data_IF_854730717066
#
_entry.id   IF_854730717066
#
_cell.length_a   1.000
_cell.length_b   1.000
_cell.length_c   1.000
_cell.angle_alpha   90.00
_cell.angle_beta   90.00
_cell.angle_gamma   90.00
#
_symmetry.space_group_name_H-M   'P 1'
#
loop_
_entity.id
_entity.type
_entity.pdbx_description
1 polymer ?
#
# COMPACT_ATOMS: atom_id res chain seq x y z
N UNK A 1 14.84 -10.05 -24.29
CA UNK A 1 15.00 -9.72 -25.31
C UNK A 1 13.95 -8.68 -26.47
N UNK A 2 12.65 -9.42 -25.68
CA UNK A 2 11.65 -8.09 -26.37
C UNK A 2 10.80 -7.48 -25.11
N UNK A 3 11.55 -6.98 -23.71
CA UNK A 3 10.31 -6.67 -22.88
C UNK A 3 11.04 -4.88 -22.58
N UNK A 4 12.01 -5.13 -23.49
CA UNK A 4 13.35 -3.80 -22.90
C UNK A 4 12.65 -2.91 -24.39
N UNK A 5 12.10 -3.23 -25.63
CA UNK A 5 11.58 -2.58 -26.58
C UNK A 5 10.10 -1.81 -26.23
N UNK A 6 9.53 -2.61 -25.45
CA UNK A 6 8.25 -2.38 -24.45
C UNK A 6 8.24 -1.29 -23.77
N UNK A 7 9.17 -1.12 -22.83
CA UNK A 7 9.20 0.07 -22.35
C UNK A 7 10.02 1.18 -23.00
N UNK A 8 11.04 0.78 -23.81
CA UNK A 8 11.30 2.09 -24.94
C UNK A 8 10.27 3.00 -25.59
N UNK A 9 8.86 1.90 -26.09
CA UNK A 9 8.10 2.26 -26.64
C UNK A 9 6.84 3.26 -25.97
N UNK A 10 6.97 3.05 -24.36
CA UNK A 10 6.24 4.23 -23.07
C UNK A 10 7.31 5.05 -23.12
N UNK A 11 8.62 4.93 -23.27
CA UNK A 11 8.87 5.96 -23.23
C UNK A 11 9.12 6.83 -24.87
N UNK A 12 8.91 6.13 -25.65
CA UNK A 12 8.68 6.94 -26.79
C UNK A 12 7.24 7.38 -26.97
N UNK A 13 6.48 7.50 -26.04
CA UNK A 13 4.93 7.99 -26.33
C UNK A 13 4.91 9.03 -25.41
N UNK A 14 5.64 9.56 -24.16
CA UNK A 14 6.14 10.56 -23.89
C UNK A 14 7.40 10.89 -24.21
N UNK A 15 7.83 11.03 -25.68
CA UNK A 15 9.25 11.06 -25.84
C UNK A 15 9.54 12.64 -25.35
N UNK A 16 8.82 13.26 -25.63
CA UNK A 16 9.11 14.95 -25.66
C UNK A 16 9.39 15.30 -23.98
N UNK A 17 8.96 14.24 -22.64
CA UNK A 17 9.30 15.22 -21.96
C UNK A 17 10.37 14.04 -21.36
N UNK A 18 10.86 13.13 -21.80
CA UNK A 18 12.44 12.80 -21.21
C UNK A 18 13.15 13.29 -21.91
N UNK A 19 12.83 13.82 -23.76
CA UNK A 19 14.17 14.25 -24.79
C UNK A 19 14.15 15.70 -23.95
N UNK A 20 13.12 16.23 -23.74
CA UNK A 20 12.93 17.79 -23.46
C UNK A 20 13.72 18.10 -21.97
N UNK A 21 13.61 16.53 -21.01
CA UNK A 21 14.53 16.49 -19.70
C UNK A 21 15.73 16.76 -20.34
N UNK A 22 16.44 15.88 -20.82
CA UNK A 22 17.96 15.48 -21.02
C UNK A 22 17.96 16.43 -22.20
N UNK A 23 16.94 17.18 -22.93
CA UNK A 23 17.89 18.13 -23.83
C UNK A 23 18.12 19.56 -23.22
N UNK A 24 17.07 20.13 -21.82
CA UNK A 24 17.53 20.83 -20.93
C UNK A 24 18.39 20.65 -19.89
N UNK A 25 18.33 19.81 -19.49
CA UNK A 25 18.83 19.14 -18.45
C UNK A 25 20.33 18.85 -18.72
N UNK A 26 20.68 18.29 -19.74
CA UNK A 26 22.23 17.34 -20.23
C UNK A 26 23.15 18.40 -20.47
N UNK A 27 22.67 19.54 -21.29
CA UNK A 27 23.74 20.59 -21.69
C UNK A 27 24.24 21.70 -20.22
N UNK A 28 23.42 21.10 -19.13
CA UNK A 28 23.31 21.98 -17.40
C UNK A 28 24.13 20.90 -16.37
N UNK A 29 23.87 20.25 -16.68
CA UNK A 29 24.55 19.51 -16.06
C UNK A 29 26.36 18.74 -16.14
N UNK A 30 26.24 19.34 -17.35
CA UNK A 30 28.01 19.09 -18.41
C UNK A 30 28.67 20.39 -18.62
N UNK A 31 28.20 21.65 -18.21
CA UNK A 31 28.74 22.74 -18.36
C UNK A 31 28.95 23.12 -19.85
N UNK A 32 28.20 22.63 -20.57
CA UNK A 32 28.29 23.05 -22.35
C UNK A 32 27.86 23.84 -22.60
N UNK A 33 27.04 25.19 -21.49
CA UNK A 33 26.97 26.52 -22.65
C UNK A 33 27.97 27.30 -22.49
N UNK A 34 28.05 27.47 -23.69
CA UNK A 34 29.43 28.40 -24.22
C UNK A 34 28.66 29.47 -24.99
N UNK A 35 28.51 30.38 -24.40
CA UNK A 35 28.39 32.16 -24.93
C UNK A 35 28.41 32.46 -25.87
N UNK A 36 27.54 32.59 -27.05
CA UNK A 36 27.80 32.84 -28.41
C UNK A 36 26.22 33.37 -28.91
N UNK A 37 25.98 34.29 -29.55
CA UNK A 37 25.22 34.93 -30.37
C UNK A 37 23.55 35.24 -30.26
N UNK A 38 23.44 36.23 -29.68
CA UNK A 38 22.57 37.21 -30.59
C UNK A 38 22.27 37.02 -31.91
N UNK A 39 21.95 37.05 -32.39
CA UNK A 39 21.67 37.79 -33.98
C UNK A 39 20.09 37.71 -34.59
N UNK A 40 19.52 39.01 -35.15
CA UNK A 40 18.77 39.37 -35.93
C UNK A 40 17.37 39.63 -35.31
N UNK A 41 17.25 40.79 -35.00
CA UNK A 41 15.85 41.44 -35.36
C UNK A 41 16.18 43.02 -35.55
N UNK A 42 16.53 44.05 -36.86
CA UNK A 42 16.41 45.15 -37.26
C UNK A 42 14.71 45.41 -37.41
N UNK A 43 14.21 46.27 -37.43
CA UNK A 43 14.55 48.51 -37.15
C UNK A 43 13.50 48.99 -37.15
N UNK A 44 13.71 50.19 -36.16
CA UNK A 44 13.52 51.62 -36.38
C UNK A 44 13.56 52.03 -34.67
N UNK A 45 13.06 53.47 -35.36
CA UNK A 45 14.19 54.71 -33.98
C UNK A 45 13.61 55.73 -33.38
N UNK A 46 13.82 56.00 -31.99
CA UNK A 46 14.47 57.25 -31.77
C UNK A 46 13.38 58.36 -31.01
N UNK A 47 13.68 58.79 -29.78
CA UNK A 47 14.79 59.29 -28.99
C UNK A 47 14.46 59.38 -27.41
N UNK A 48 15.70 58.74 -26.81
CA UNK A 48 16.35 59.94 -25.65
C UNK A 48 15.88 60.05 -24.83
N UNK A 49 16.19 59.71 -23.33
CA UNK A 49 16.77 60.54 -22.53
C UNK A 49 17.64 59.39 -21.00
N UNK A 50 18.62 59.33 -20.44
CA UNK A 50 19.03 59.60 -19.44
C UNK A 50 18.97 58.74 -17.95
N UNK A 51 19.12 57.65 -17.76
CA UNK A 51 20.84 57.41 -16.99
C UNK A 51 20.08 57.24 -15.72
N UNK A 52 20.53 56.15 -14.84
CA UNK A 52 21.20 56.00 -13.81
C UNK A 52 20.80 54.25 -13.16
N UNK A 53 22.33 53.41 -13.09
CA UNK A 53 22.48 51.97 -12.64
C UNK A 53 21.60 50.96 -12.28
N UNK A 54 22.38 49.90 -12.92
CA UNK A 54 22.04 48.78 -12.95
C UNK A 54 22.85 47.60 -12.33
N UNK A 55 22.24 47.38 -10.87
CA UNK A 55 22.54 46.22 -10.14
C UNK A 55 21.67 45.08 -10.67
N UNK A 56 22.11 43.82 -11.72
CA UNK A 56 21.71 43.17 -12.32
C UNK A 56 22.04 41.73 -11.55
N UNK A 57 21.21 41.54 -10.55
CA UNK A 57 20.59 40.06 -9.89
C UNK A 57 20.51 39.22 -10.81
N UNK A 58 21.64 38.38 -11.30
CA UNK A 58 21.90 37.20 -11.70
C UNK A 58 21.38 36.14 -10.59
N UNK A 59 19.81 35.97 -10.81
CA UNK A 59 19.76 34.78 -10.08
C UNK A 59 20.37 33.30 -10.82
N UNK A 60 20.62 32.36 -10.20
CA UNK A 60 21.38 31.06 -11.15
C UNK A 60 20.26 30.56 -11.74
N UNK A 61 20.11 30.48 -13.29
CA UNK A 61 19.24 29.26 -14.11
C UNK A 61 18.92 28.03 -12.94
N UNK A 62 19.99 27.56 -12.45
CA UNK A 62 20.08 26.34 -11.73
C UNK A 62 19.23 26.23 -10.74
N UNK A 63 18.65 27.60 -9.99
CA UNK A 63 17.55 27.17 -9.00
C UNK A 63 16.14 27.17 -9.23
N UNK A 64 15.38 27.56 -10.54
CA UNK A 64 14.81 27.52 -11.25
C UNK A 64 14.44 26.37 -11.17
N UNK A 65 15.44 25.22 -12.30
CA UNK A 65 15.29 24.35 -12.95
C UNK A 65 15.16 23.01 -11.84
N UNK A 66 15.77 22.94 -11.34
CA UNK A 66 16.43 22.36 -9.45
C UNK A 66 14.66 22.66 -8.85
N UNK A 67 13.78 23.84 -9.06
CA UNK A 67 12.63 24.10 -8.47
C UNK A 67 11.66 23.14 -9.27
N UNK A 68 11.98 23.12 -10.13
CA UNK A 68 10.46 22.86 -11.34
C UNK A 68 10.85 21.24 -11.31
N UNK A 69 12.24 20.81 -10.75
CA UNK A 69 11.79 19.04 -10.35
C UNK A 69 11.79 18.76 -9.14
N UNK A 70 11.75 20.07 -8.32
CA UNK A 70 11.33 19.67 -7.07
C UNK A 70 9.76 19.88 -7.42
N UNK A 71 9.09 20.69 -7.66
CA UNK A 71 7.81 20.94 -8.20
C UNK A 71 7.04 19.69 -8.49
N UNK A 72 7.90 18.85 -9.66
CA UNK A 72 7.13 17.84 -10.38
C UNK A 72 7.00 16.36 -9.54
N UNK A 73 8.30 16.03 -8.82
CA UNK A 73 8.52 15.31 -7.45
C UNK A 73 7.64 15.40 -6.65
N UNK A 74 7.46 16.77 -6.33
CA UNK A 74 6.61 16.91 -5.12
C UNK A 74 5.13 17.05 -5.18
N UNK A 75 4.69 17.31 -6.29
CA UNK A 75 2.76 17.00 -7.49
C UNK A 75 2.43 15.87 -7.46
N UNK A 76 3.14 15.12 -8.39
CA UNK A 76 2.94 13.53 -9.52
C UNK A 76 3.89 12.75 -7.73
N UNK A 77 2.52 11.86 -7.57
CA UNK A 77 2.63 10.10 -7.17
C UNK A 77 3.52 9.27 -8.06
N UNK A 78 4.39 9.52 -8.31
CA UNK A 78 5.59 8.84 -9.63
C UNK A 78 5.93 7.29 -8.66
N UNK A 79 5.17 6.36 -9.96
CA UNK A 79 5.49 5.06 -9.84
C UNK A 79 6.82 4.97 -9.52
N UNK A 80 7.16 3.93 -8.90
CA UNK A 80 8.40 3.37 -7.97
C UNK A 80 9.71 3.07 -9.25
N UNK A 81 9.14 2.71 -10.84
CA UNK A 81 10.00 2.88 -11.52
C UNK A 81 10.08 3.26 -12.31
N UNK A 82 9.13 5.07 -12.32
CA UNK A 82 9.80 6.09 -12.58
C UNK A 82 11.11 6.83 -12.03
N UNK A 83 10.51 6.59 -10.95
CA UNK A 83 11.74 7.28 -10.09
C UNK A 83 12.84 6.67 -10.01
N UNK A 84 13.06 5.06 -10.14
CA UNK A 84 14.35 4.51 -10.29
C UNK A 84 15.07 5.00 -11.45
N UNK A 85 14.36 4.95 -12.59
CA UNK A 85 14.84 5.10 -14.27
C UNK A 85 15.00 6.95 -14.20
N UNK A 86 14.88 7.49 -13.06
CA UNK A 86 15.01 8.88 -13.17
C UNK A 86 16.70 9.27 -12.73
N UNK A 87 16.78 8.42 -11.15
CA UNK A 87 18.06 8.55 -10.69
C UNK A 87 19.16 8.02 -11.40
N UNK A 88 18.80 6.52 -12.13
CA UNK A 88 19.55 5.87 -12.77
C UNK A 88 20.27 6.64 -13.83
N UNK A 89 19.46 7.87 -15.02
CA UNK A 89 19.63 8.49 -15.69
C UNK A 89 20.01 9.84 -15.11
N UNK A 90 20.40 10.14 -13.98
CA UNK A 90 20.80 11.64 -13.23
C UNK A 90 22.12 10.74 -12.92
N UNK A 91 22.48 9.96 -12.28
CA UNK A 91 24.18 9.58 -12.14
C UNK A 91 24.48 9.59 -13.78
N UNK A 92 24.47 8.38 -14.48
CA UNK A 92 24.98 8.09 -15.76
C UNK A 92 25.56 9.59 -16.45
N UNK A 93 24.18 10.67 -16.71
CA UNK A 93 24.80 11.91 -16.81
C UNK A 93 25.34 12.62 -16.08
N UNK A 94 25.92 12.82 -14.72
CA UNK A 94 26.54 13.57 -13.60
C UNK A 94 27.85 12.93 -14.04
N UNK A 95 28.07 11.79 -14.28
CA UNK A 95 29.68 10.76 -14.43
C UNK A 95 30.21 11.03 -15.56
N UNK A 96 29.83 12.06 -16.76
CA UNK A 96 30.36 12.66 -17.99
C UNK A 96 30.88 14.14 -17.21
N UNK A 97 30.70 14.59 -16.21
CA UNK A 97 31.23 15.74 -15.72
C UNK A 97 32.40 15.16 -14.37
N UNK A 98 33.67 16.10 -14.90
CA UNK A 98 34.87 15.81 -13.84
C UNK A 98 34.76 16.64 -12.47
N UNK A 99 33.46 17.34 -12.31
CA UNK A 99 33.38 18.63 -11.02
C UNK A 99 33.10 17.48 -9.71
N UNK A 100 32.78 15.83 -10.07
CA UNK A 100 32.12 15.69 -8.44
C UNK A 100 31.41 15.64 -8.04
N UNK A 101 29.78 16.16 -9.06
CA UNK A 101 28.53 16.47 -8.54
C UNK A 101 27.96 15.01 -8.53
N UNK A 102 28.62 13.83 -9.28
CA UNK A 102 28.29 12.72 -9.11
C UNK A 102 28.09 12.02 -7.54
N UNK A 103 29.63 12.24 -6.56
CA UNK A 103 29.55 12.27 -5.45
C UNK A 103 28.94 12.46 -4.45
N UNK A 104 28.60 13.76 -4.82
CA UNK A 104 27.74 14.57 -3.98
C UNK A 104 26.37 14.30 -3.43
N UNK A 105 25.78 13.67 -4.51
CA UNK A 105 24.52 13.21 -5.70
C UNK A 105 24.49 11.97 -4.61
N UNK A 106 25.13 11.51 -4.95
CA UNK A 106 25.46 9.55 -4.18
C UNK A 106 25.38 10.06 -2.46
N UNK A 107 26.32 10.50 -2.27
CA UNK A 107 26.29 11.30 -0.31
C UNK A 107 24.48 11.47 -0.31
N UNK A 108 24.11 12.53 -0.84
CA UNK A 108 22.93 13.30 -0.60
C UNK A 108 21.75 11.99 -0.25
N UNK A 109 21.80 10.76 -1.43
CA UNK A 109 20.47 9.97 -1.51
C UNK A 109 20.84 9.05 -0.36
N UNK A 110 22.30 8.68 0.25
CA UNK A 110 22.60 7.47 1.06
C UNK A 110 22.01 8.32 2.26
N UNK A 111 22.83 9.71 2.62
CA UNK A 111 22.22 10.72 3.61
C UNK A 111 20.67 10.43 4.05
N UNK A 112 20.09 10.54 2.67
CA UNK A 112 18.40 10.83 2.43
C UNK A 112 17.86 9.25 3.35
N UNK A 113 18.28 8.28 2.72
CA UNK A 113 18.06 7.01 3.04
C UNK A 113 18.33 6.40 4.36
N UNK A 114 19.75 6.90 5.47
CA UNK A 114 19.98 6.73 6.44
C UNK A 114 18.31 7.25 7.15
N UNK A 115 18.62 8.55 7.34
CA UNK A 115 17.72 9.63 7.52
C UNK A 115 16.55 9.33 8.04
N UNK A 116 15.99 8.60 6.59
CA UNK A 116 14.43 7.92 6.97
C UNK A 116 14.30 6.95 7.62
N UNK A 117 15.06 6.07 7.40
CA UNK A 117 15.29 4.61 8.00
C UNK A 117 15.34 4.69 9.24
N UNK A 118 15.73 5.71 10.08
CA UNK A 118 16.42 6.01 11.47
C UNK A 118 15.41 7.00 11.54
N UNK A 119 14.66 8.09 11.30
CA UNK A 119 13.30 8.92 11.68
C UNK A 119 11.59 8.09 11.41
N UNK A 120 11.99 7.26 10.49
CA UNK A 120 10.52 6.49 10.34
C UNK A 120 10.74 5.04 10.52
N UNK A 121 10.61 4.31 12.35
CA UNK A 121 10.95 3.22 12.38
C UNK A 121 9.86 2.35 11.84
N UNK A 122 8.91 2.32 11.09
CA UNK A 122 7.80 1.68 10.62
C UNK A 122 8.55 1.28 8.94
N UNK A 123 9.30 2.38 8.51
CA UNK A 123 10.10 1.41 7.48
C UNK A 123 11.02 0.20 7.35
N UNK A 124 10.82 -0.81 7.00
CA UNK A 124 11.33 -2.30 7.68
C UNK A 124 12.55 -2.19 6.01
N UNK A 125 13.67 -1.78 5.85
CA UNK A 125 14.73 -2.03 4.68
C UNK A 125 14.80 -3.74 5.00
N UNK A 126 15.30 -4.41 3.96
CA UNK A 126 15.52 -5.69 3.48
C UNK A 126 17.18 -5.69 4.02
N UNK A 127 17.27 -7.37 4.33
CA UNK A 127 18.57 -7.37 4.71
C UNK A 127 19.86 -6.99 3.88
N UNK A 128 19.42 -7.49 2.26
CA UNK A 128 20.13 -6.49 1.40
C UNK A 128 20.85 -5.34 1.52
N UNK A 129 19.47 -4.32 1.94
CA UNK A 129 19.63 -2.53 1.99
C UNK A 129 20.69 -2.61 3.20
N UNK A 130 20.05 -3.39 4.19
CA UNK A 130 21.17 -3.19 5.58
C UNK A 130 22.42 -3.32 5.12
N UNK A 131 22.70 -4.25 4.48
CA UNK A 131 23.93 -5.01 4.20
C UNK A 131 24.87 -4.10 3.24
N UNK A 132 24.32 -3.23 2.17
CA UNK A 132 24.61 -1.64 1.47
C UNK A 132 24.85 -0.94 1.99
N UNK A 133 24.16 -0.56 3.28
CA UNK A 133 24.30 0.34 3.79
C UNK A 133 25.43 0.46 5.08
N UNK A 134 25.62 -0.41 5.41
CA UNK A 134 26.70 -0.87 6.52
C UNK A 134 28.13 -0.98 6.25
N UNK A 135 28.25 -1.46 4.67
CA UNK A 135 29.63 -1.62 4.61
C UNK A 135 30.47 -0.86 3.53
N UNK A 136 29.77 0.70 3.70
CA UNK A 136 30.33 1.25 2.68
C UNK A 136 30.89 3.02 3.61
N UNK A 137 32.15 3.14 3.23
CA UNK A 137 32.18 4.76 3.47
C UNK A 137 32.27 5.44 2.36
N UNK A 138 31.98 5.13 1.53
CA UNK A 138 31.87 6.12 -0.15
C UNK A 138 30.87 5.08 -0.92
N UNK A 139 30.19 5.41 -1.58
CA UNK A 139 29.12 4.40 -2.22
C UNK A 139 29.48 5.03 -3.79
N UNK A 140 29.52 4.06 -4.96
CA UNK A 140 29.88 3.91 -6.28
C UNK A 140 28.68 4.63 -6.76
N UNK A 141 28.61 4.60 -7.86
CA UNK A 141 27.49 4.99 -8.78
C UNK A 141 26.83 3.75 -9.16
N UNK A 142 26.89 2.23 -9.29
CA UNK A 142 26.28 1.32 -9.30
C UNK A 142 26.03 0.79 -7.85
N UNK A 143 26.35 0.93 -6.91
CA UNK A 143 25.99 0.48 -5.29
C UNK A 143 24.55 1.98 -5.27
N UNK A 144 25.26 2.98 -5.72
CA UNK A 144 23.74 4.02 -5.51
C UNK A 144 22.45 3.27 -6.07
N UNK A 145 23.04 3.24 -7.31
CA UNK A 145 21.97 2.38 -7.97
C UNK A 145 21.12 1.58 -6.87
N UNK A 146 21.98 0.29 -6.77
CA UNK A 146 21.03 -1.05 -5.92
C UNK A 146 20.86 -0.34 -4.54
N UNK A 147 21.21 0.26 -3.79
CA UNK A 147 20.69 1.00 -2.40
C UNK A 147 19.66 1.55 -3.10
N UNK A 148 19.12 2.44 -4.10
CA UNK A 148 17.97 3.04 -4.42
C UNK A 148 17.16 2.30 -4.60
N UNK A 149 17.36 1.17 -5.69
CA UNK A 149 16.11 -0.11 -6.19
C UNK A 149 15.68 -0.94 -4.88
N UNK A 150 16.94 -1.44 -4.41
CA UNK A 150 16.50 -1.82 -2.45
C UNK A 150 15.22 -0.77 -1.42
N UNK A 151 15.88 -0.09 -1.71
CA UNK A 151 14.99 0.85 -0.96
C UNK A 151 13.87 1.05 -1.47
N UNK A 152 13.23 1.92 -2.74
CA UNK A 152 12.08 1.77 -3.24
C UNK A 152 11.04 0.20 -3.19
N UNK A 153 11.99 -0.56 -3.72
CA UNK A 153 11.30 -1.88 -4.21
C UNK A 153 11.31 -2.71 -2.94
N UNK A 154 12.13 -2.87 -2.27
CA UNK A 154 12.25 -3.75 -1.35
C UNK A 154 11.88 -3.48 0.30
N UNK A 155 11.63 -1.90 0.52
CA UNK A 155 11.15 -1.40 1.83
C UNK A 155 9.67 -1.73 2.04
N UNK A 156 9.97 -2.10 3.59
CA UNK A 156 8.06 -3.05 3.39
C UNK A 156 7.43 -1.49 4.86
N UNK A 157 6.41 -1.62 5.06
CA UNK A 157 5.57 -0.64 6.29
C UNK A 157 5.54 -1.85 6.57
N UNK A 158 5.50 -2.06 8.10
CA UNK A 158 5.40 -2.93 9.25
C UNK A 158 3.85 -2.60 9.25
N UNK A 159 3.15 -3.35 9.25
CA UNK A 159 1.40 -3.47 9.98
C UNK A 159 1.39 -2.66 11.19
N UNK A 160 0.48 -1.85 11.34
CA UNK A 160 -0.18 -1.34 12.68
C UNK A 160 -1.58 -1.99 13.16
N UNK A 161 -1.99 -3.05 12.10
CA UNK A 161 -2.88 -4.05 12.17
C UNK A 161 -2.33 -5.22 12.11
N UNK A 162 -2.83 -6.19 12.84
CA UNK A 162 -2.23 -7.73 12.95
C UNK A 162 -4.07 -8.17 13.01
N UNK A 163 -4.16 -9.20 12.49
CA UNK A 163 -5.29 -10.37 12.61
C UNK A 163 -4.92 -11.64 12.75
N UNK A 164 -5.60 -12.43 12.99
CA UNK A 164 -5.84 -13.63 14.07
C UNK A 164 -7.39 -14.26 13.32
N UNK A 165 -7.39 -15.12 12.30
CA UNK A 165 -8.70 -15.92 12.25
C UNK A 165 -8.45 -17.25 13.18
N UNK A 166 -9.17 -17.41 14.41
CA UNK A 166 -9.08 -18.45 15.54
C UNK A 166 -10.32 -19.77 15.24
N UNK A 167 -9.74 -20.84 15.07
CA UNK A 167 -10.35 -21.89 15.09
C UNK A 167 -10.09 -22.95 15.93
N UNK A 168 -10.66 -23.98 16.07
CA UNK A 168 -10.35 -25.00 17.54
C UNK A 168 -9.04 -25.77 17.33
N UNK A 169 -8.66 -25.50 16.74
CA UNK A 169 -6.88 -26.26 16.44
C UNK A 169 -5.99 -25.35 16.71
N UNK A 170 -6.05 -24.02 16.97
CA UNK A 170 -4.80 -22.77 17.59
C UNK A 170 -4.81 -23.61 18.86
N UNK A 171 -3.26 -23.65 19.17
CA UNK A 171 -2.69 -23.82 20.45
C UNK A 171 -2.30 -22.38 21.12
N UNK A 172 -1.83 -22.54 22.69
CA UNK A 172 -1.64 -21.99 23.23
C UNK A 172 0.21 -20.99 22.45
N UNK A 173 0.84 -22.33 22.35
CA UNK A 173 1.70 -21.93 21.94
C UNK A 173 1.90 -21.02 20.19
N UNK A 174 0.79 -21.41 19.44
CA UNK A 174 1.02 -20.45 18.13
C UNK A 174 0.39 -18.99 18.54
N UNK A 175 0.08 -19.10 19.54
CA UNK A 175 -0.35 -17.88 19.58
C UNK A 175 0.21 -16.52 20.37
N UNK A 176 1.42 -17.25 21.35
CA UNK A 176 2.40 -16.87 21.34
C UNK A 176 3.08 -16.39 20.45
N UNK A 177 3.24 -17.36 19.81
CA UNK A 177 4.35 -16.96 18.39
C UNK A 177 3.67 -15.85 17.32
N UNK A 178 2.41 -15.81 17.75
CA UNK A 178 2.18 -14.67 16.55
C UNK A 178 2.03 -13.33 17.67
N UNK A 179 2.14 -13.00 18.79
CA UNK A 179 2.37 -12.23 19.68
C UNK A 179 3.32 -11.72 19.74
N UNK A 180 4.30 -12.63 20.18
CA UNK A 180 6.00 -12.78 20.18
C UNK A 180 6.76 -11.13 19.18
N UNK A 181 6.03 -11.27 17.96
CA UNK A 181 7.33 -10.28 17.00
C UNK A 181 6.73 -9.05 17.15
N UNK A 182 5.26 -9.26 17.62
CA UNK A 182 4.51 -7.50 17.76
C UNK A 182 4.25 -7.17 19.26
N UNK A 183 4.53 -8.06 20.31
CA UNK A 183 5.11 -7.38 21.07
C UNK A 183 6.49 -6.80 21.21
N UNK A 184 7.72 -7.62 20.38
CA UNK A 184 8.80 -6.68 20.14
C UNK A 184 8.55 -5.28 19.27
N UNK A 185 7.60 -5.66 18.20
CA UNK A 185 7.24 -4.24 17.63
C UNK A 185 6.78 -3.09 18.57
N UNK A 186 5.91 -3.09 19.64
CA UNK A 186 5.13 -2.09 20.05
C UNK A 186 6.21 -1.59 21.60
N UNK A 187 7.10 -2.50 21.82
CA UNK A 187 8.59 -2.12 22.61
C UNK A 187 9.36 -1.21 21.83
N UNK A 188 9.71 -1.59 20.86
CA UNK A 188 10.06 -0.54 19.47
C UNK A 188 9.58 0.81 19.51
N UNK A 189 8.48 1.04 19.49
CA UNK A 189 7.64 1.75 19.05
C UNK A 189 6.57 2.69 20.33
N UNK A 190 6.92 2.74 21.20
CA UNK A 190 6.10 3.19 22.33
C UNK A 190 4.94 4.40 21.91
N UNK A 191 5.44 4.96 21.41
CA UNK A 191 4.25 6.36 20.85
C UNK A 191 3.35 5.80 20.10
N UNK A 192 3.41 4.67 19.30
CA UNK A 192 2.71 3.95 18.52
C UNK A 192 1.47 3.05 18.91
N UNK A 193 0.59 3.08 18.67
CA UNK A 193 -0.56 1.99 19.12
C UNK A 193 -1.16 1.06 17.95
N UNK A 194 -0.55 -0.58 18.69
CA UNK A 194 -0.97 -1.54 17.53
C UNK A 194 -2.05 -2.09 17.73
N UNK A 195 -2.64 -2.51 17.02
CA UNK A 195 -4.37 -3.23 16.74
C UNK A 195 -3.95 -4.41 16.51
N UNK A 196 -4.52 -5.41 17.43
CA UNK A 196 -4.52 -7.02 17.29
C UNK A 196 -6.08 -7.30 17.31
N UNK A 197 -6.53 -7.51 16.16
CA UNK A 197 -7.73 -8.55 16.13
C UNK A 197 -7.79 -9.92 16.16
N UNK A 198 -8.66 -10.49 16.88
CA UNK A 198 -9.07 -11.97 16.90
C UNK A 198 -10.55 -12.27 16.47
N UNK A 199 -10.52 -12.32 15.66
CA UNK A 199 -11.97 -13.07 14.94
C UNK A 199 -12.04 -14.70 15.17
N UNK A 200 -13.57 -14.74 15.37
CA UNK A 200 -13.75 -15.88 16.10
C UNK A 200 -13.30 -16.65 17.49
N UNK A 201 -12.80 -15.48 18.18
CA UNK A 201 -12.35 -16.01 19.75
C UNK A 201 -12.87 -17.21 20.43
N UNK A 202 -14.40 -17.12 20.22
CA UNK A 202 -14.90 -18.13 21.42
C UNK A 202 -14.89 -19.42 20.89
N UNK A 203 -14.19 -19.58 19.52
CA UNK A 203 -13.63 -21.25 19.01
C UNK A 203 -12.49 -21.77 19.44
N UNK A 204 -11.71 -21.04 20.27
CA UNK A 204 -10.36 -21.35 20.30
C UNK A 204 -10.77 -22.33 21.76
N UNK A 205 -9.67 -23.00 22.18
CA UNK A 205 -9.58 -23.77 23.33
C UNK A 205 -9.04 -23.56 24.65
N UNK A 206 -7.96 -22.40 23.80
CA UNK A 206 -7.25 -21.37 25.03
C UNK A 206 -8.38 -20.01 25.07
N UNK A 207 -9.44 -20.11 25.57
CA UNK A 207 -10.17 -18.92 26.13
C UNK A 207 -9.81 -18.62 27.23
N UNK A 208 -9.26 -19.03 27.88
CA UNK A 208 -8.51 -18.45 29.43
C UNK A 208 -7.21 -17.58 29.28
N UNK A 209 -6.53 -18.01 28.01
CA UNK A 209 -5.51 -16.89 27.41
C UNK A 209 -5.75 -15.46 27.33
N UNK A 210 -6.92 -15.81 25.89
CA UNK A 210 -7.56 -14.44 25.71
C UNK A 210 -8.28 -13.70 27.10
N UNK A 211 -8.64 -14.13 27.90
CA UNK A 211 -9.33 -13.71 29.34
C UNK A 211 -8.22 -12.70 30.28
N UNK A 212 -6.45 -13.35 29.88
CA UNK A 212 -5.62 -13.24 30.83
C UNK A 212 -5.24 -11.83 30.00
N UNK A 213 -4.80 -11.78 28.41
CA UNK A 213 -4.69 -10.85 27.81
C UNK A 213 -5.73 -9.81 27.84
N UNK A 214 -6.92 -9.60 28.00
CA UNK A 214 -7.66 -8.65 27.50
C UNK A 214 -7.71 -7.95 29.26
N UNK A 215 -8.22 -8.73 30.22
CA UNK A 215 -8.56 -8.05 31.62
C UNK A 215 -7.10 -7.94 32.48
N UNK A 216 -6.09 -8.97 32.07
CA UNK A 216 -4.64 -8.44 33.07
C UNK A 216 -3.68 -7.74 32.14
N UNK A 217 -3.43 -8.08 31.28
CA UNK A 217 -2.65 -7.17 30.39
C UNK A 217 -1.37 -8.55 30.66
N UNK A 218 -1.27 -9.54 30.72
CA UNK A 218 -0.47 -10.34 30.48
C UNK A 218 -0.94 -11.42 29.23
N UNK A 219 0.39 -12.50 29.67
CA UNK A 219 0.39 -13.42 28.75
C UNK A 219 1.66 -14.91 28.96
N UNK A 220 0.57 -15.62 29.84
CA UNK A 220 1.72 -16.46 30.49
C UNK A 220 2.09 -15.74 32.03
N UNK A 221 1.69 -15.14 32.09
CA UNK A 221 2.14 -13.50 33.34
C UNK A 221 3.16 -12.67 32.90
N UNK A 222 3.67 -12.46 31.61
CA UNK A 222 4.30 -11.48 31.23
C UNK A 222 3.76 -10.67 30.81
N UNK A 223 4.17 -9.28 31.14
CA UNK A 223 3.77 -8.01 30.56
C UNK A 223 3.33 -7.85 29.57
N UNK A 224 2.14 -7.57 28.55
CA UNK A 224 1.94 -7.11 27.29
C UNK A 224 2.54 -5.68 27.36
N UNK A 225 2.98 -5.26 26.15
CA UNK A 225 3.34 -3.98 25.62
C UNK A 225 1.79 -3.11 25.86
N UNK A 226 1.70 -2.01 26.36
CA UNK A 226 0.95 -0.96 27.30
C UNK A 226 0.01 -0.29 25.63
N UNK A 227 0.84 -0.15 24.31
CA UNK A 227 0.39 0.05 23.23
C UNK A 227 -0.11 -0.57 22.14
N UNK A 228 -0.40 -1.85 22.50
CA UNK A 228 -1.03 -3.05 22.48
C UNK A 228 -2.66 -2.31 22.70
N UNK A 229 -3.92 -2.29 21.76
CA UNK A 229 -5.13 -2.69 21.45
C UNK A 229 -5.87 -3.44 21.05
N UNK A 230 -6.33 -4.38 21.89
CA UNK A 230 -6.95 -5.31 21.75
C UNK A 230 -8.06 -5.35 21.23
N UNK A 231 -8.98 -6.44 20.24
CA UNK A 231 -10.30 -6.05 19.50
C UNK A 231 -10.43 -7.63 19.23
N UNK A 232 -11.60 -8.15 19.54
CA UNK A 232 -12.43 -9.13 19.30
C UNK A 232 -13.71 -9.22 18.99
N UNK A 233 -13.66 -10.29 17.62
CA UNK A 233 -15.05 -11.09 17.28
C UNK A 233 -15.28 -12.40 18.00
N UNK A 234 -16.48 -12.61 17.66
CA UNK A 234 -17.04 -13.67 18.42
C UNK A 234 -18.46 -14.18 17.79
N UNK A 235 -18.49 -15.27 17.88
CA UNK A 235 -19.23 -16.18 17.37
C UNK A 235 -20.83 -16.41 18.74
N UNK A 236 -21.89 -15.89 17.96
CA UNK A 236 -23.34 -15.68 19.26
C UNK A 236 -23.24 -17.47 19.41
N UNK A 237 -23.51 -17.79 21.09
CA UNK A 237 -23.86 -18.86 21.39
C UNK A 237 -25.43 -19.11 21.09
N UNK A 238 -25.93 -19.58 20.09
CA UNK A 238 -27.03 -20.72 19.99
C UNK A 238 -27.78 -21.30 21.30
N UNK A 239 -28.45 -21.08 21.83
CA UNK A 239 -29.10 -22.64 22.68
C UNK A 239 -29.83 -23.09 22.12
N UNK A 240 -29.54 -24.55 21.07
CA UNK A 240 -30.86 -25.16 20.49
C UNK A 240 -31.72 -25.65 21.50
N UNK A 241 -33.03 -24.95 21.71
CA UNK A 241 -34.36 -25.33 22.41
C UNK A 241 -34.75 -26.63 21.31
N UNK A 242 -35.12 -28.10 21.95
CA UNK A 242 -35.44 -28.83 21.59
C UNK A 242 -36.83 -29.02 20.63
N UNK A 243 -37.19 -28.25 20.15
CA UNK A 243 -38.25 -28.18 19.70
C UNK A 243 -38.36 -27.52 18.54
N UNK A 244 -37.39 -26.41 17.72
CA UNK A 244 -37.42 -25.46 16.71
C UNK A 244 -36.63 -26.33 15.87
N UNK A 245 -37.27 -27.11 14.70
CA UNK A 245 -36.33 -27.31 13.28
C UNK A 245 -35.84 -26.17 12.56
N UNK A 246 -35.23 -25.82 13.15
CA UNK A 246 -34.13 -24.48 12.28
C UNK A 246 -32.81 -25.42 11.56
N UNK A 247 -32.89 -25.52 10.49
CA UNK A 247 -31.26 -25.38 10.14
C UNK A 247 -30.28 -24.89 10.32
N UNK A 248 -30.12 -24.27 11.56
CA UNK A 248 -29.31 -23.46 12.04
C UNK A 248 -28.21 -24.18 11.73
N UNK A 249 -26.98 -24.08 10.76
CA UNK A 249 -25.65 -24.87 11.33
C UNK A 249 -25.15 -24.27 12.91
N UNK A 250 -25.43 -25.97 13.43
CA UNK A 250 -24.88 -26.57 14.33
C UNK A 250 -23.55 -26.81 14.59
N UNK A 251 -22.81 -25.76 13.22
CA UNK A 251 -21.40 -26.51 13.39
C UNK A 251 -20.32 -25.31 13.82
N UNK A 252 -20.72 -24.07 14.49
CA UNK A 252 -19.72 -23.62 15.20
C UNK A 252 -19.95 -23.58 16.62
N UNK A 253 -18.86 -25.06 16.81
CA UNK A 253 -18.39 -25.51 18.42
C UNK A 253 -18.07 -24.21 19.02
N UNK A 254 -18.42 -23.85 19.40
CA UNK A 254 -18.23 -22.10 20.55
C UNK A 254 -18.36 -22.49 21.95
N UNK A 255 -17.55 -21.97 22.50
CA UNK A 255 -16.92 -21.88 23.86
C UNK A 255 -18.14 -20.62 24.49
N UNK A 256 -18.56 -20.87 26.00
CA UNK A 256 -19.51 -19.51 26.59
C UNK A 256 -17.82 -19.34 27.04
N UNK A 257 -18.06 -17.75 27.02
CA UNK A 257 -17.29 -16.71 27.44
C UNK A 257 -16.90 -16.50 28.92
N UNK A 258 -15.81 -16.90 29.41
CA UNK A 258 -15.73 -16.37 30.71
C UNK A 258 -16.53 -14.85 31.54
N UNK A 259 -17.29 -15.43 32.50
CA UNK A 259 -17.51 -14.15 32.79
C UNK A 259 -17.22 -12.35 33.17
N UNK A 260 -15.94 -12.77 32.95
CA UNK A 260 -15.04 -10.94 32.61
C UNK A 260 -15.34 -11.00 31.03
N UNK A 261 -14.90 -11.68 30.49
CA UNK A 261 -15.46 -11.38 28.74
C UNK A 261 -16.56 -10.95 28.72
N UNK A 262 -17.83 -11.31 29.60
CA UNK A 262 -19.61 -11.18 28.78
C UNK A 262 -19.84 -9.83 28.93
N UNK A 263 -18.78 -9.19 30.27
CA UNK A 263 -19.32 -7.23 30.64
C UNK A 263 -18.17 -6.74 29.97
N UNK A 264 -17.52 -7.30 28.87
CA UNK A 264 -16.84 -6.52 27.62
C UNK A 264 -17.98 -6.59 26.30
N UNK A 265 -18.85 -7.39 26.19
CA UNK A 265 -19.62 -7.84 24.73
C UNK A 265 -20.19 -6.70 24.46
N UNK A 266 -19.98 -5.97 22.90
CA UNK A 266 -20.94 -5.36 22.44
C UNK A 266 -21.64 -6.19 21.42
N UNK A 267 -22.57 -6.19 21.35
CA UNK A 267 -23.63 -6.58 20.15
C UNK A 267 -23.86 -5.57 19.07
N UNK A 268 -23.41 -6.29 18.07
CA UNK A 268 -23.18 -4.85 16.36
C UNK A 268 -24.84 -5.44 15.78
N UNK A 269 -25.25 -6.17 15.94
CA UNK A 269 -26.98 -6.36 15.43
C UNK A 269 -26.67 -6.95 14.14
N UNK A 270 -27.43 -7.81 13.25
CA UNK A 270 -27.79 -8.30 12.20
C UNK A 270 -27.52 -7.42 10.82
N UNK A 271 -26.82 -7.89 9.89
CA UNK A 271 -26.77 -7.16 8.51
C UNK A 271 -28.14 -6.50 8.15
N UNK A 272 -28.25 -4.91 7.65
CA UNK A 272 -29.82 -4.62 7.25
C UNK A 272 -29.75 -5.27 5.64
N UNK A 273 -30.68 -5.35 5.26
CA UNK A 273 -31.34 -5.89 4.42
C UNK A 273 -30.58 -4.43 3.31
N UNK A 274 -30.70 -3.20 3.61
CA UNK A 274 -30.33 -2.41 2.85
C UNK A 274 -28.68 -2.07 2.69
N UNK A 275 -28.00 -2.21 3.71
CA UNK A 275 -26.77 -2.45 3.56
C UNK A 275 -26.27 -3.97 3.14
N UNK A 276 -26.40 -4.84 3.05
CA UNK A 276 -26.10 -6.21 2.10
C UNK A 276 -26.17 -5.81 1.28
N UNK A 277 -27.87 -5.06 0.08
CA UNK A 277 -27.71 -4.54 -1.30
C UNK A 277 -26.68 -3.88 -1.74
N UNK A 278 -26.06 -3.01 -0.76
CA UNK A 278 -25.23 -1.94 -1.18
C UNK A 278 -23.92 -2.64 -1.53
N UNK A 279 -23.64 -3.27 -0.58
CA UNK A 279 -22.08 -4.28 -0.40
C UNK A 279 -22.43 -5.07 -1.39
N UNK A 280 -23.45 -6.02 -2.19
CA UNK A 280 -23.71 -6.68 -3.19
C UNK A 280 -23.51 -6.06 -4.59
N UNK A 281 -24.16 -4.70 -4.98
CA UNK A 281 -24.00 -3.61 -6.09
C UNK A 281 -22.54 -3.37 -5.73
N UNK A 282 -21.88 -3.05 -4.78
CA UNK A 282 -20.71 -2.23 -4.91
C UNK A 282 -19.50 -3.22 -5.48
N UNK A 283 -19.82 -4.99 -4.88
CA UNK A 283 -18.50 -5.50 -4.61
C UNK A 283 -19.22 -6.07 -6.63
N UNK A 284 -20.35 -6.60 -7.50
CA UNK A 284 -20.27 -6.58 -8.60
C UNK A 284 -19.54 -5.44 -9.41
N UNK A 285 -20.13 -4.02 -9.10
CA UNK A 285 -19.53 -2.94 -9.73
C UNK A 285 -17.96 -2.84 -9.79
N UNK A 286 -17.16 -4.02 -9.06
CA UNK A 286 -15.55 -3.69 -9.31
C UNK A 286 -15.16 -5.77 -10.54
N UNK A 287 -15.80 -6.07 -10.39
CA UNK A 287 -15.47 -7.30 -11.88
C UNK A 287 -15.45 -6.46 -12.74
N UNK A 288 -14.35 -7.33 -13.67
CA UNK A 288 -13.89 -6.91 -15.23
C UNK A 288 -13.62 -8.01 -15.61
N UNK A 289 -13.76 -8.07 -17.11
CA UNK A 289 -13.65 -9.00 -17.98
C UNK A 289 -12.16 -8.59 -18.96
N UNK A 290 -11.73 -9.86 -19.00
CA UNK A 290 -10.84 -9.34 -20.02
C UNK A 290 -10.72 -9.98 -21.45
N UNK A 291 -11.11 -8.62 -22.54
CA UNK A 291 -11.21 -8.44 -23.56
C UNK A 291 -10.29 -9.53 -24.36
N UNK A 292 -11.13 -10.86 -24.96
CA UNK A 292 -10.26 -11.84 -26.01
C UNK A 292 -9.16 -11.11 -27.09
N UNK A 293 -9.90 -9.57 -27.77
CA UNK A 293 -9.50 -9.60 -28.69
C UNK A 293 -8.08 -8.57 -28.18
N UNK A 294 -7.81 -8.44 -27.03
CA UNK A 294 -6.44 -7.62 -26.65
C UNK A 294 -5.87 -7.81 -24.93
N UNK A 295 -4.90 -8.87 -24.94
CA UNK A 295 -4.56 -9.77 -23.40
C UNK A 295 -4.03 -8.73 -22.43
N UNK A 296 -4.52 -7.55 -22.88
CA UNK A 296 -3.98 -6.04 -21.70
C UNK A 296 -5.23 -5.11 -21.10
N UNK A 297 -6.71 -5.67 -21.64
CA UNK A 297 -7.36 -4.29 -21.22
C UNK A 297 -8.86 -5.31 -20.79
N UNK A 298 -8.93 -4.86 -19.44
CA UNK A 298 -9.78 -5.29 -18.66
C UNK A 298 -11.02 -4.00 -18.61
N UNK A 299 -12.48 -4.66 -18.85
CA UNK A 299 -13.55 -3.92 -18.93
C UNK A 299 -14.40 -4.02 -18.47
N UNK A 300 -14.92 -3.00 -17.39
CA UNK A 300 -15.80 -3.17 -16.62
C UNK A 300 -17.19 -4.31 -17.20
N UNK A 301 -17.58 -4.98 -15.96
CA UNK A 301 -19.10 -5.22 -16.59
C UNK A 301 -20.25 -4.47 -16.89
N UNK A 302 -20.64 -4.73 -17.68
CA UNK A 302 -22.44 -3.68 -18.27
C UNK A 302 -23.70 -3.68 -17.02
N UNK A 303 -23.82 -2.16 -17.26
CA UNK A 303 -24.82 -1.89 -16.05
C UNK A 303 -25.88 -2.96 -15.74
N UNK A 304 -26.98 -2.93 -17.20
CA UNK A 304 -27.41 -4.15 -17.07
C UNK A 304 -26.75 -5.66 -16.48
N UNK A 305 -26.14 -6.16 -16.75
CA UNK A 305 -25.29 -7.46 -16.21
C UNK A 305 -25.24 -7.21 -14.78
N UNK A 306 -24.16 -6.14 -14.04
CA UNK A 306 -24.43 -5.96 -13.28
C UNK A 306 -25.72 -5.87 -12.23
N UNK A 307 -26.59 -5.47 -12.70
CA UNK A 307 -27.88 -5.26 -11.49
C UNK A 307 -28.40 -6.29 -11.60
N UNK A 308 -28.15 -7.44 -12.99
CA UNK A 308 -29.10 -8.55 -13.11
C UNK A 308 -28.53 -9.67 -12.03
N UNK A 309 -27.34 -9.58 -11.77
CA UNK A 309 -26.66 -10.32 -10.98
C UNK A 309 -27.03 -10.06 -9.39
N UNK A 310 -26.63 -8.49 -9.26
CA UNK A 310 -26.97 -8.18 -7.70
C UNK A 310 -28.39 -8.55 -7.53
N UNK A 311 -29.61 -8.42 -8.07
CA UNK A 311 -30.92 -8.60 -7.87
C UNK A 311 -31.02 -10.22 -7.81
N UNK A 312 -29.84 -10.83 -8.64
CA UNK A 312 -30.21 -12.67 -8.39
C UNK A 312 -29.58 -13.22 -7.26
N UNK A 313 -28.61 -12.66 -6.84
CA UNK A 313 -28.22 -13.07 -5.56
C UNK A 313 -28.92 -12.51 -4.32
N UNK A 314 -29.31 -11.08 -4.31
CA UNK A 314 -30.83 -10.71 -3.22
C UNK A 314 -31.60 -11.82 -3.11
N UNK A 315 -32.20 -12.16 -4.26
CA UNK A 315 -33.22 -12.77 -4.36
C UNK A 315 -33.16 -13.83 -4.04
N UNK A 316 -31.88 -14.57 -4.35
CA UNK A 316 -31.76 -16.14 -3.99
C UNK A 316 -30.92 -16.03 -1.99
N UNK A 317 -30.50 -15.13 -1.34
CA UNK A 317 -30.29 -14.54 -0.27
C UNK A 317 -32.04 -14.18 0.59
N UNK A 318 -32.95 -13.49 0.30
CA UNK A 318 -34.40 -12.82 0.53
C UNK A 318 -34.98 -15.05 0.63
N UNK A 319 -34.75 -15.55 -0.65
CA UNK A 319 -35.31 -17.07 -0.50
C UNK A 319 -34.35 -18.01 0.39
N UNK A 320 -33.70 -17.95 0.81
CA UNK A 320 -32.69 -18.78 1.53
C UNK A 320 -33.42 -17.95 3.40
N UNK A 321 -33.72 -16.96 3.51
CA UNK A 321 -33.71 -16.26 4.84
C UNK A 321 -35.46 -16.87 4.96
N UNK A 322 -36.44 -16.42 3.65
CA UNK A 322 -37.60 -17.48 3.99
C UNK A 322 -37.94 -18.81 4.90
N UNK A 323 -37.10 -19.51 3.72
CA UNK A 323 -36.87 -21.14 4.07
C UNK A 323 -36.55 -21.86 5.03
N UNK A 324 -35.36 -21.31 5.17
CA UNK A 324 -33.80 -21.47 6.23
C UNK A 324 -34.45 -21.18 7.69
N UNK A 325 -34.53 -19.45 7.63
CA UNK A 325 -34.15 -18.88 8.22
C UNK A 325 -33.48 -18.03 8.40
N UNK A 326 -33.77 -16.62 8.95
CA UNK A 326 -32.78 -15.36 9.36
C UNK A 326 -31.85 -15.89 9.76
N UNK A 327 -30.83 -14.90 8.53
CA UNK A 327 -29.19 -15.63 8.49
C UNK A 327 -28.68 -16.88 8.57
N UNK A 328 -29.72 -17.36 7.78
CA UNK A 328 -29.23 -18.81 7.19
C UNK A 328 -27.64 -19.39 6.80
N UNK A 329 -27.81 -17.67 5.39
CA UNK A 329 -26.93 -17.46 4.75
C UNK A 329 -25.71 -16.34 5.10
N UNK A 330 -24.35 -16.50 4.88
CA UNK A 330 -23.69 -15.34 5.56
C UNK A 330 -22.96 -14.58 4.80
N UNK A 331 -22.47 -13.93 4.48
CA UNK A 331 -21.23 -12.94 3.32
C UNK A 331 -20.30 -13.94 2.82
N UNK A 332 -20.20 -14.96 4.01
CA UNK A 332 -18.78 -15.89 3.38
C UNK A 332 -19.84 -17.13 1.85
N UNK A 333 -20.91 -17.02 1.79
CA UNK A 333 -21.10 -17.97 0.78
C UNK A 333 -21.37 -16.62 -0.35
N UNK A 334 -22.16 -15.48 0.41
CA UNK A 334 -21.78 -14.44 -1.32
C UNK A 334 -20.39 -14.20 -1.64
N UNK A 335 -19.21 -14.78 -0.38
CA UNK A 335 -18.09 -14.08 -1.18
C UNK A 335 -17.73 -15.02 -2.08
N UNK A 336 -18.02 -16.37 -1.78
CA UNK A 336 -18.00 -17.99 -2.78
C UNK A 336 -18.93 -17.61 -3.93
N UNK A 337 -20.08 -16.57 -4.03
CA UNK A 337 -20.65 -16.46 -5.17
C UNK A 337 -19.76 -15.46 -5.83
N UNK A 338 -19.55 -14.70 -5.47
CA UNK A 338 -18.53 -13.81 -6.33
C UNK A 338 -17.00 -14.45 -6.85
N UNK A 339 -16.61 -15.19 -6.10
CA UNK A 339 -15.76 -15.47 -6.47
C UNK A 339 -15.51 -16.72 -7.51
N UNK A 340 -16.63 -17.36 -7.72
CA UNK A 340 -17.20 -18.26 -8.74
C UNK A 340 -17.77 -17.67 -10.12
N UNK A 341 -18.44 -16.37 -9.79
CA UNK A 341 -18.62 -15.53 -10.79
C UNK A 341 -17.37 -15.20 -11.55
N UNK A 342 -16.25 -14.42 -10.49
CA UNK A 342 -14.81 -14.02 -11.15
C UNK A 342 -14.67 -15.24 -11.85
N UNK A 343 -14.54 -16.43 -11.34
CA UNK A 343 -14.01 -17.20 -12.21
C UNK A 343 -14.40 -17.61 -13.71
N UNK A 344 -15.58 -17.77 -13.57
CA UNK A 344 -16.42 -17.63 -14.95
C UNK A 344 -16.53 -16.67 -16.12
N UNK A 345 -16.01 -15.61 -15.43
CA UNK A 345 -15.86 -14.10 -16.04
C UNK A 345 -14.41 -14.62 -16.93
N UNK A 346 -13.56 -14.91 -15.83
CA UNK A 346 -12.12 -15.61 -16.32
C UNK A 346 -12.06 -16.28 -17.33
N UNK A 347 -12.60 -17.47 -17.46
CA UNK A 347 -12.58 -18.24 -17.92
C UNK A 347 -13.76 -18.47 -19.26
N UNK A 348 -14.53 -17.81 -19.44
CA UNK A 348 -15.26 -17.47 -20.54
C UNK A 348 -14.50 -17.10 -21.94
N UNK A 349 -14.63 -18.23 -22.67
CA UNK A 349 -13.92 -18.26 -23.75
C UNK A 349 -14.60 -17.27 -25.04
#
# INVERSE_FOLDING_TARGET
ENSSQFLLNIIETQPNLLSIFLQRIKPKILDLENDDELLNQQSTPLPIQLVEEQEQNIIPVDNILLKQVKLFLTKYQLKKNILYLIWKIILNVSNENPMGSTTILIQKLYDYINNELANYPLIESSSRLKNLLQEICSPTIEISIEIFKEYLFHSQIKPLFYRLLLNPGITEEQLVEFMLPISQLAQELPQIEIVIFFDEVNTASCLSLFKEMFMDGTLHGINIPKNIFFTAAINPLIKIEENTVQVHRSDYIVHDLPQSLKDLKVSYGPLESKTLADYIVRKIAMFQVTSSKNNENTIPLESYVQNTLADSILRAQEFCEQNLGYNSVSQREIQRCFNLIEFFLENAI
#
